data_IF_840501852575
#
_entry.id   IF_840501852575
#
_cell.length_a   1.000
_cell.length_b   1.000
_cell.length_c   1.000
_cell.angle_alpha   90.00
_cell.angle_beta   90.00
_cell.angle_gamma   90.00
#
_symmetry.space_group_name_H-M   'P 1'
#
loop_
_entity.id
_entity.type
_entity.pdbx_description
1 polymer ?
#
# COMPACT_ATOMS: atom_id res chain seq x y z
N UNK A 1 8.70 -1.19 -21.94
CA UNK A 1 8.81 -1.04 -20.21
C UNK A 1 7.85 -1.96 -19.57
N UNK A 2 9.19 -2.76 -18.65
CA UNK A 2 7.96 -3.18 -17.55
C UNK A 2 8.49 -2.88 -16.21
N UNK A 3 7.85 -2.09 -15.73
CA UNK A 3 7.93 -1.89 -14.43
C UNK A 3 7.32 -2.13 -13.02
N UNK A 4 8.36 -2.01 -12.19
CA UNK A 4 7.56 -1.91 -10.43
C UNK A 4 8.73 -2.19 -9.77
N UNK A 5 8.51 -2.64 -8.67
CA UNK A 5 9.47 -2.81 -7.58
C UNK A 5 9.99 -4.58 -7.49
N UNK A 6 11.16 -4.42 -7.12
CA UNK A 6 11.82 -5.72 -6.92
C UNK A 6 11.15 -6.47 -5.56
N UNK A 7 10.87 -7.97 -5.83
CA UNK A 7 10.24 -8.75 -4.97
C UNK A 7 11.04 -8.96 -3.94
N UNK A 8 12.33 -9.14 -4.14
CA UNK A 8 13.72 -9.38 -3.63
C UNK A 8 14.25 -8.47 -3.12
N UNK A 9 15.49 -8.45 -2.50
CA UNK A 9 16.76 -7.13 -2.35
C UNK A 9 17.82 -7.70 -3.15
N UNK A 10 17.73 -9.16 -3.88
CA UNK A 10 18.39 -9.20 -4.59
C UNK A 10 18.01 -10.14 -6.18
N UNK A 11 18.30 -10.15 -6.63
CA UNK A 11 17.85 -10.57 -8.41
C UNK A 11 17.53 -12.24 -8.12
N UNK A 12 16.83 -12.65 -8.43
CA UNK A 12 16.15 -14.24 -8.80
C UNK A 12 16.87 -15.19 -9.32
N UNK A 13 17.65 -15.84 -8.85
CA UNK A 13 18.83 -16.64 -10.07
C UNK A 13 18.23 -18.46 -10.34
N UNK A 14 18.31 -18.52 -11.27
CA UNK A 14 17.17 -20.08 -12.06
C UNK A 14 17.35 -19.75 -13.55
N UNK A 15 17.09 -21.15 -14.01
CA UNK A 15 17.54 -21.87 -15.13
C UNK A 15 19.27 -20.98 -15.98
N UNK A 16 19.70 -20.62 -15.22
CA UNK A 16 21.04 -20.50 -15.11
C UNK A 16 21.20 -18.77 -15.67
N UNK A 17 20.11 -17.88 -15.41
CA UNK A 17 19.74 -16.52 -15.64
C UNK A 17 19.70 -16.27 -14.16
N UNK A 18 20.23 -14.58 -14.14
CA UNK A 18 19.89 -14.05 -13.24
C UNK A 18 19.31 -12.70 -13.36
N UNK A 19 17.38 -12.08 -13.16
CA UNK A 19 16.67 -11.37 -13.29
C UNK A 19 15.57 -10.96 -12.46
N UNK A 20 15.35 -9.72 -12.42
CA UNK A 20 14.72 -9.19 -11.50
C UNK A 20 13.21 -9.28 -11.55
N UNK A 21 12.24 -9.21 -10.51
CA UNK A 21 11.12 -9.40 -11.32
C UNK A 21 10.06 -8.75 -9.80
N UNK A 22 8.92 -8.59 -10.25
CA UNK A 22 8.15 -7.49 -9.71
C UNK A 22 6.48 -8.20 -9.86
N UNK A 23 6.14 -8.72 -8.11
CA UNK A 23 5.08 -9.01 -7.71
C UNK A 23 4.11 -8.69 -8.31
N UNK A 24 2.98 -8.67 -9.02
CA UNK A 24 1.63 -8.74 -9.20
C UNK A 24 0.73 -7.92 -8.33
N UNK A 25 0.70 -8.06 -7.09
CA UNK A 25 0.19 -7.89 -5.74
C UNK A 25 0.26 -6.37 -5.38
N UNK A 26 1.89 -5.98 -5.98
CA UNK A 26 2.22 -4.39 -5.68
C UNK A 26 2.24 -3.59 -6.72
N UNK A 27 1.67 -4.04 -7.67
CA UNK A 27 1.48 -3.76 -8.92
C UNK A 27 2.80 -3.76 -9.88
N UNK A 28 2.44 -3.38 -11.15
CA UNK A 28 3.13 -3.83 -12.19
C UNK A 28 2.33 -3.01 -13.07
N UNK A 29 3.49 -2.53 -14.09
CA UNK A 29 3.24 -1.70 -15.42
C UNK A 29 4.61 -2.09 -16.63
N UNK A 30 3.11 -2.57 -17.90
CA UNK A 30 3.73 -3.05 -18.89
C UNK A 30 3.34 -1.78 -19.80
N UNK A 31 4.54 -1.67 -20.75
CA UNK A 31 4.33 -1.19 -22.56
C UNK A 31 3.37 -1.64 -23.27
N UNK A 32 2.35 -1.03 -24.08
CA UNK A 32 1.57 -1.76 -24.78
C UNK A 32 2.62 -2.46 -25.87
N UNK A 33 3.80 -1.79 -26.37
CA UNK A 33 4.58 -3.01 -27.50
C UNK A 33 5.37 -3.79 -26.60
N UNK A 34 5.59 -3.49 -25.41
CA UNK A 34 6.22 -4.99 -24.61
C UNK A 34 4.95 -6.24 -24.83
N UNK A 35 3.56 -5.60 -24.19
CA UNK A 35 2.71 -6.74 -24.85
C UNK A 35 2.55 -7.22 -25.74
N UNK A 36 2.82 -6.63 -26.91
CA UNK A 36 2.67 -7.37 -28.11
C UNK A 36 3.88 -8.14 -28.76
N UNK A 37 5.18 -7.62 -27.85
CA UNK A 37 6.27 -8.64 -28.44
C UNK A 37 6.03 -10.05 -27.46
N UNK A 38 5.28 -10.14 -26.19
CA UNK A 38 5.63 -11.29 -25.54
C UNK A 38 4.29 -12.19 -26.22
N UNK A 39 3.21 -11.27 -26.95
CA UNK A 39 2.15 -11.97 -27.54
C UNK A 39 1.93 -13.43 -27.74
N UNK A 40 3.10 -14.13 -28.58
CA UNK A 40 2.98 -15.38 -28.64
C UNK A 40 3.25 -16.67 -27.66
N UNK A 41 3.64 -16.14 -26.62
CA UNK A 41 3.82 -16.95 -25.27
C UNK A 41 2.51 -16.79 -24.28
N UNK A 42 2.38 -15.87 -24.55
CA UNK A 42 0.86 -15.46 -23.36
C UNK A 42 -0.81 -15.50 -23.97
N UNK A 43 -0.67 -15.22 -25.51
CA UNK A 43 -1.74 -15.50 -26.15
C UNK A 43 -3.19 -15.94 -25.94
N UNK A 44 -2.55 -17.87 -25.47
CA UNK A 44 -4.05 -18.03 -25.00
C UNK A 44 -3.36 -18.80 -23.53
N UNK A 45 -4.44 -19.38 -22.50
CA UNK A 45 -4.29 -19.76 -21.21
C UNK A 45 -3.53 -21.46 -21.14
N UNK A 46 -3.50 -21.81 -21.79
CA UNK A 46 -2.95 -22.78 -22.05
C UNK A 46 -1.29 -22.76 -22.82
N UNK A 47 -0.68 -21.80 -23.55
CA UNK A 47 0.69 -21.59 -23.52
C UNK A 47 0.81 -20.85 -22.40
N UNK A 48 0.43 -19.72 -21.43
CA UNK A 48 0.93 -18.91 -20.70
C UNK A 48 0.80 -20.23 -19.53
N UNK A 49 0.13 -20.60 -19.11
CA UNK A 49 0.37 -21.91 -17.95
C UNK A 49 1.33 -23.02 -18.44
N UNK A 50 1.54 -23.45 -19.35
CA UNK A 50 2.22 -24.18 -19.79
C UNK A 50 3.91 -23.63 -19.34
N UNK A 51 3.80 -22.55 -19.88
CA UNK A 51 5.25 -21.51 -19.47
C UNK A 51 5.57 -21.90 -18.39
N UNK A 52 4.57 -21.52 -17.35
CA UNK A 52 4.59 -21.14 -16.09
C UNK A 52 4.89 -22.76 -14.98
N UNK A 53 4.13 -23.88 -15.73
CA UNK A 53 4.57 -25.13 -15.54
C UNK A 53 5.72 -25.36 -15.89
N UNK A 54 6.09 -25.65 -16.52
CA UNK A 54 7.62 -25.56 -17.48
C UNK A 54 8.76 -25.40 -16.96
N UNK A 55 8.47 -23.76 -16.67
CA UNK A 55 9.69 -23.41 -15.87
C UNK A 55 9.83 -23.06 -13.88
N UNK A 56 8.66 -23.82 -13.62
CA UNK A 56 8.28 -23.98 -12.03
C UNK A 56 7.81 -22.81 -11.68
N UNK A 57 7.56 -21.67 -11.90
CA UNK A 57 7.68 -19.95 -11.54
C UNK A 57 5.73 -19.83 -11.61
N UNK A 58 5.55 -18.83 -10.34
CA UNK A 58 4.25 -18.69 -10.91
C UNK A 58 4.22 -17.21 -11.93
N UNK A 59 3.17 -16.95 -12.41
CA UNK A 59 2.77 -15.92 -13.04
C UNK A 59 3.72 -14.81 -13.14
N UNK A 60 3.84 -13.90 -12.47
CA UNK A 60 4.52 -12.54 -11.64
C UNK A 60 5.85 -13.16 -12.41
N UNK A 61 6.51 -14.17 -11.87
CA UNK A 61 8.12 -14.77 -12.10
C UNK A 61 8.27 -15.41 -13.42
N UNK A 62 7.33 -16.22 -13.82
CA UNK A 62 7.47 -16.23 -15.45
C UNK A 62 7.37 -15.39 -16.63
N UNK A 63 6.45 -14.28 -16.54
CA UNK A 63 6.77 -13.08 -17.37
C UNK A 63 8.13 -12.62 -17.20
N UNK A 64 8.59 -12.50 -16.37
CA UNK A 64 9.75 -11.47 -15.43
C UNK A 64 10.83 -12.49 -16.52
N UNK A 65 11.18 -13.75 -16.17
CA UNK A 65 12.14 -14.94 -16.98
C UNK A 65 11.90 -14.65 -18.03
N UNK A 66 10.61 -15.01 -18.95
CA UNK A 66 10.49 -14.63 -20.14
C UNK A 66 10.85 -13.44 -20.61
N UNK A 67 10.76 -12.72 -20.37
CA UNK A 67 11.19 -10.93 -20.83
C UNK A 67 12.77 -10.92 -20.99
N UNK A 68 13.11 -11.60 -19.85
CA UNK A 68 14.82 -11.23 -19.73
C UNK A 68 15.54 -12.15 -20.79
N UNK A 69 14.89 -13.91 -20.81
CA UNK A 69 15.89 -15.10 -20.98
C UNK A 69 15.55 -14.81 -22.47
N UNK A 70 14.91 -14.57 -23.21
CA UNK A 70 13.99 -14.53 -24.64
C UNK A 70 14.45 -12.95 -25.15
N UNK A 71 13.97 -12.07 -24.25
CA UNK A 71 13.67 -10.50 -25.34
C UNK A 71 15.02 -9.63 -24.50
N UNK A 72 16.04 -10.07 -23.74
CA UNK A 72 16.84 -9.63 -23.22
C UNK A 72 16.33 -7.90 -22.56
N UNK A 73 14.63 -7.90 -21.64
CA UNK A 73 13.96 -6.99 -21.15
C UNK A 73 13.81 -7.27 -19.56
N UNK A 74 14.70 -6.21 -18.75
CA UNK A 74 15.09 -6.11 -17.47
C UNK A 74 13.75 -5.24 -16.81
N UNK A 75 13.58 -5.74 -15.76
CA UNK A 75 12.54 -4.74 -14.62
C UNK A 75 13.23 -3.23 -14.54
N UNK A 76 12.10 -2.27 -14.61
CA UNK A 76 12.73 -1.20 -14.89
C UNK A 76 12.36 -0.66 -13.15
N UNK A 77 13.44 -0.40 -12.22
CA UNK A 77 13.04 -0.56 -10.92
C UNK A 77 12.33 0.72 -10.97
N UNK A 78 11.34 0.84 -9.91
CA UNK A 78 10.17 1.73 -9.32
C UNK A 78 10.07 1.45 -8.26
N UNK A 79 10.47 2.51 -6.87
CA UNK A 79 10.40 2.91 -5.38
C UNK A 79 9.26 2.71 -5.02
N UNK A 80 8.53 3.35 -6.06
CA UNK A 80 7.02 3.83 -5.49
C UNK A 80 6.00 3.24 -5.71
N UNK A 81 6.55 1.98 -5.81
CA UNK A 81 5.13 0.84 -5.94
C UNK A 81 5.27 -0.12 -4.72
N UNK A 82 4.23 -0.39 -3.86
CA UNK A 82 4.26 -0.51 -2.63
C UNK A 82 3.14 -2.10 -2.39
N UNK A 83 3.48 -2.83 -1.63
CA UNK A 83 2.74 -4.09 -1.47
C UNK A 83 2.79 -4.46 0.12
N UNK A 84 1.67 -5.27 0.22
CA UNK A 84 1.51 -5.79 1.34
C UNK A 84 2.21 -6.20 2.85
N UNK A 85 3.46 -7.28 2.18
CA UNK A 85 4.14 -7.80 2.42
C UNK A 85 5.31 -6.64 3.13
N UNK A 86 5.60 -5.50 3.05
CA UNK A 86 6.52 -4.37 3.54
C UNK A 86 6.20 -4.37 4.66
N UNK A 87 7.65 -4.71 5.55
CA UNK A 87 7.27 -4.48 6.74
C UNK A 87 7.69 -3.33 7.21
N UNK A 88 7.01 -2.18 8.09
CA UNK A 88 7.29 -0.67 8.54
C UNK A 88 6.89 -0.01 7.39
N UNK A 89 5.90 -0.42 6.38
CA UNK A 89 5.49 0.31 4.90
C UNK A 89 5.12 1.51 5.45
N UNK A 90 4.13 1.61 6.35
CA UNK A 90 3.59 2.81 6.51
C UNK A 90 4.32 4.03 7.63
N UNK A 91 5.26 3.30 8.48
CA UNK A 91 5.73 4.06 8.95
C UNK A 91 7.18 5.09 8.01
N UNK A 92 7.50 4.46 6.94
CA UNK A 92 8.51 5.10 6.43
C UNK A 92 7.48 6.00 5.56
N UNK A 93 6.30 5.91 4.84
CA UNK A 93 5.69 6.48 4.02
C UNK A 93 4.98 7.72 5.13
N UNK A 94 4.73 7.65 6.02
CA UNK A 94 4.15 9.04 6.32
C UNK A 94 3.89 10.47 5.92
N UNK A 95 4.42 10.58 5.36
CA UNK A 95 5.33 11.86 5.05
C UNK A 95 5.19 12.17 3.08
N UNK A 96 5.15 10.72 2.59
CA UNK A 96 5.82 10.73 1.45
C UNK A 96 3.99 9.57 0.46
N UNK A 97 3.36 9.29 1.31
CA UNK A 97 2.37 8.41 0.74
C UNK A 97 1.39 9.07 -0.55
N UNK A 98 1.80 10.43 -1.20
CA UNK A 98 1.31 11.06 -2.36
C UNK A 98 2.03 10.59 -3.45
N UNK A 99 3.26 10.11 -3.23
CA UNK A 99 4.59 9.85 -4.19
C UNK A 99 4.32 8.32 -4.05
N UNK A 100 3.53 7.31 -3.69
CA UNK A 100 3.23 6.50 -3.98
C UNK A 100 2.23 6.24 -4.98
N UNK A 101 2.64 5.02 -5.96
CA UNK A 101 2.14 4.41 -6.89
C UNK A 101 1.14 3.60 -6.59
N UNK A 102 1.14 2.88 -5.98
CA UNK A 102 0.58 1.49 -5.06
C UNK A 102 0.65 1.40 -3.48
N UNK A 103 -0.78 0.75 -2.89
CA UNK A 103 -0.37 0.90 -1.81
C UNK A 103 -0.73 -0.63 -1.12
N UNK A 104 -0.55 -1.55 -0.33
CA UNK A 104 -0.63 -2.26 -0.12
C UNK A 104 -1.34 -2.91 1.25
N UNK A 105 -1.94 -3.32 1.73
CA UNK A 105 -2.52 -3.26 3.03
C UNK A 105 -2.79 -4.72 3.43
N UNK A 106 -2.41 -5.29 4.91
CA UNK A 106 -2.73 -6.29 5.63
C UNK A 106 -2.74 -6.31 6.86
N UNK A 107 -3.59 -6.94 8.01
CA UNK A 107 -3.90 -6.77 8.92
C UNK A 107 -3.92 -5.99 10.06
N UNK A 108 -2.85 -5.22 10.88
CA UNK A 108 -2.56 -4.02 11.32
C UNK A 108 -1.54 -3.33 10.47
N UNK A 109 -0.81 -3.44 9.55
CA UNK A 109 -0.01 -2.92 7.80
C UNK A 109 -1.29 -2.34 7.53
N UNK A 110 -1.29 -0.80 8.08
CA UNK A 110 -2.04 0.14 7.57
C UNK A 110 -1.57 1.61 7.99
N UNK A 111 -1.91 2.99 7.16
CA UNK A 111 -1.65 3.91 7.34
C UNK A 111 -1.52 4.92 9.00
N UNK A 112 -0.74 5.47 9.16
CA UNK A 112 -0.68 6.00 10.78
C UNK A 112 -1.54 6.56 10.58
N UNK A 113 -2.37 7.23 10.14
CA UNK A 113 -3.37 8.42 9.81
C UNK A 113 -4.78 8.20 10.81
N UNK A 114 -5.50 8.84 12.11
CA UNK A 114 -6.71 9.15 12.19
C UNK A 114 -7.32 8.82 11.18
N UNK A 115 -8.97 7.38 11.12
CA UNK A 115 -9.85 7.38 10.26
C UNK A 115 -10.97 8.44 10.20
N UNK A 116 -10.92 9.40 9.48
CA UNK A 116 -12.25 10.28 9.38
C UNK A 116 -13.57 9.57 8.56
N UNK A 117 -13.19 8.25 8.24
CA UNK A 117 -14.46 7.97 7.44
C UNK A 117 -14.61 6.98 8.18
N UNK A 118 -16.02 6.26 8.82
CA UNK A 118 -16.29 5.20 9.84
C UNK A 118 -16.49 3.87 9.29
N UNK A 119 -15.63 2.74 10.28
CA UNK A 119 -15.62 1.53 9.61
C UNK A 119 -14.52 1.05 8.33
N UNK A 120 -13.53 2.42 7.83
CA UNK A 120 -12.50 2.12 7.59
C UNK A 120 -11.35 1.55 7.72
N UNK A 121 -11.36 0.18 8.31
CA UNK A 121 -10.30 -0.43 9.16
C UNK A 121 -8.94 -0.75 8.26
N UNK A 122 -9.15 -0.33 7.10
CA UNK A 122 -7.98 0.35 5.78
C UNK A 122 -7.14 1.01 5.71
N UNK A 123 -7.89 2.09 6.16
CA UNK A 123 -7.88 3.50 6.40
C UNK A 123 -7.63 3.89 4.97
N UNK A 124 -8.60 3.26 3.67
CA UNK A 124 -8.43 3.45 2.25
C UNK A 124 -9.23 4.40 1.94
N UNK A 125 -10.44 4.43 2.61
CA UNK A 125 -11.55 5.36 2.44
C UNK A 125 -10.51 7.09 2.87
N UNK A 126 -10.12 6.89 3.86
CA UNK A 126 -9.29 8.37 4.50
C UNK A 126 -8.49 8.40 3.50
N UNK A 127 -7.40 7.48 3.05
CA UNK A 127 -6.28 7.42 2.30
C UNK A 127 -6.78 8.35 0.86
N UNK A 128 -7.39 8.27 0.75
CA UNK A 128 -8.10 8.57 -0.60
C UNK A 128 -9.39 10.02 -0.47
N UNK A 129 -9.63 10.43 0.54
CA UNK A 129 -9.79 11.52 1.03
C UNK A 129 -8.73 12.88 1.36
N UNK A 130 -7.36 12.03 1.93
CA UNK A 130 -6.79 13.17 2.56
C UNK A 130 -5.81 13.28 1.02
N UNK A 131 -5.66 12.48 -0.05
CA UNK A 131 -5.47 12.52 -1.45
C UNK A 131 -5.88 13.64 -2.59
N UNK A 132 -7.12 12.91 -2.44
CA UNK A 132 -8.16 13.66 -3.43
C UNK A 132 -9.65 14.39 -2.78
N UNK A 133 -9.26 15.63 -1.65
CA UNK A 133 -10.31 15.97 -1.13
C UNK A 133 -11.45 16.87 -1.96
N UNK A 134 -12.94 15.91 -1.98
CA UNK A 134 -14.40 16.57 -2.30
C UNK A 134 -14.91 16.53 -0.85
N UNK A 135 -16.42 17.40 -1.85
CA UNK A 135 -17.26 17.99 -0.77
C UNK A 135 -17.48 16.74 0.10
N UNK A 136 -17.77 15.83 0.06
CA UNK A 136 -18.18 14.35 0.83
C UNK A 136 -17.22 14.22 1.74
N UNK A 137 -15.44 14.04 1.55
CA UNK A 137 -14.48 14.25 1.93
C UNK A 137 -14.54 15.30 3.40
N UNK A 138 -14.67 16.30 2.80
CA UNK A 138 -14.95 17.39 3.45
C UNK A 138 -15.97 17.71 4.69
N UNK A 139 -16.95 17.02 4.26
CA UNK A 139 -18.21 16.60 5.62
C UNK A 139 -17.14 15.69 6.54
N UNK A 140 -17.12 14.17 6.05
CA UNK A 140 -15.79 13.38 6.87
C UNK A 140 -15.25 14.28 8.12
N UNK A 141 -14.48 15.01 7.62
CA UNK A 141 -12.94 15.76 8.19
C UNK A 141 -14.10 16.38 8.89
N UNK A 142 -14.90 17.80 9.04
CA UNK A 142 -15.99 18.62 9.76
C UNK A 142 -16.02 17.57 10.53
N UNK A 143 -16.89 16.37 10.21
CA UNK A 143 -17.87 15.59 11.48
C UNK A 143 -16.66 15.03 12.67
N UNK A 144 -15.58 14.43 12.10
CA UNK A 144 -14.30 14.09 12.58
C UNK A 144 -13.66 14.77 13.91
N UNK A 145 -13.41 16.01 13.20
CA UNK A 145 -12.85 17.42 14.13
C UNK A 145 -13.57 17.84 15.30
N UNK A 146 -15.09 17.92 14.62
CA UNK A 146 -16.18 18.32 15.50
C UNK A 146 -16.17 17.52 16.85
N UNK A 147 -16.45 16.01 16.70
CA UNK A 147 -16.02 15.11 17.54
C UNK A 147 -14.33 15.06 18.48
N UNK A 148 -13.51 15.59 18.15
CA UNK A 148 -11.96 15.57 18.62
C UNK A 148 -12.59 16.71 19.65
N UNK A 149 -13.15 18.39 18.93
CA UNK A 149 -13.19 19.18 19.96
C UNK A 149 -14.19 18.94 21.47
N UNK A 150 -15.28 18.32 20.64
CA UNK A 150 -16.74 17.65 22.04
C UNK A 150 -15.61 17.36 23.24
N UNK A 151 -14.63 15.95 22.32
CA UNK A 151 -14.16 15.23 23.48
C UNK A 151 -12.89 15.81 24.44
N UNK A 152 -12.19 16.74 23.86
CA UNK A 152 -11.15 17.75 24.68
C UNK A 152 -11.75 18.27 25.68
N UNK A 153 -13.33 18.88 25.12
CA UNK A 153 -13.64 19.99 25.81
C UNK A 153 -14.40 19.05 27.30
N UNK A 154 -14.83 17.67 26.74
CA UNK A 154 -15.58 16.91 27.98
C UNK A 154 -14.02 16.55 28.89
N UNK A 155 -13.37 16.29 28.91
CA UNK A 155 -11.74 15.97 29.34
C UNK A 155 -11.30 17.50 30.17
N UNK A 156 -10.93 18.66 29.32
CA UNK A 156 -11.46 19.46 30.74
C UNK A 156 -12.46 19.84 31.46
N UNK A 157 -13.46 19.83 31.29
CA UNK A 157 -14.59 20.12 32.14
C UNK A 157 -14.03 18.58 33.26
N UNK A 158 -13.74 17.15 33.43
CA UNK A 158 -13.68 16.62 33.74
C UNK A 158 -12.71 17.00 35.14
N UNK A 159 -11.40 17.17 34.24
CA UNK A 159 -10.44 17.94 35.01
C UNK A 159 -10.48 18.79 36.05
N UNK A 160 -11.58 19.68 35.75
CA UNK A 160 -12.14 20.75 36.69
C UNK A 160 -12.57 20.27 37.56
N UNK A 161 -13.59 19.44 37.14
CA UNK A 161 -14.48 18.93 38.60
C UNK A 161 -13.73 18.16 39.37
N UNK A 162 -12.75 17.01 39.16
CA UNK A 162 -12.17 16.71 39.95
C UNK A 162 -10.80 17.31 40.85
N UNK A 163 -10.44 18.81 40.18
CA UNK A 163 -9.56 19.32 41.09
C UNK A 163 -10.19 20.11 41.81
N UNK A 164 -12.02 20.49 41.94
CA UNK A 164 -12.63 20.97 42.67
C UNK A 164 -13.15 20.12 43.88
N UNK A 165 -13.01 18.51 43.35
CA UNK A 165 -13.89 17.98 44.44
C UNK A 165 -12.44 17.39 45.29
N UNK A 166 -11.19 17.51 44.97
CA UNK A 166 -10.26 17.32 45.80
C UNK A 166 -9.41 18.58 46.58
N UNK A 167 -10.06 19.43 46.64
CA UNK A 167 -9.97 20.77 47.14
C UNK A 167 -10.90 20.88 47.96
N UNK A 168 -12.10 20.36 47.81
CA UNK A 168 -13.51 20.42 48.98
C UNK A 168 -13.13 19.15 50.12
N UNK A 169 -12.63 18.32 49.44
CA UNK A 169 -12.06 17.23 50.61
C UNK A 169 -10.48 17.55 51.40
N UNK A 170 -10.02 18.42 50.89
CA UNK A 170 -8.85 19.13 51.55
C UNK A 170 -9.31 19.98 52.64
N UNK A 171 -10.53 20.44 52.39
CA UNK A 171 -11.27 21.49 53.43
C UNK A 171 -11.79 21.12 54.23
N UNK A 172 -12.62 19.68 54.55
CA UNK A 172 -12.99 19.04 55.08
C UNK A 172 -12.11 17.95 56.23
N UNK A 173 -11.01 17.80 56.32
CA UNK A 173 -10.09 17.39 57.01
C UNK A 173 -9.25 18.51 57.78
#
# INVERSE_FOLDING_TARGET
YYIGKPSFNQPKVGHGRRFWFATYGGGVCFSQRLLSIIKEHVDTRERFIKGCIDTKYPDDTYIAYLLHAEYNINLTIAENFHHHIEKDLYVNLTSTIDQAITLGFKGSNVPRFSPIVNRDIFHMQTTHCLLYPNNLCMKYLRTYLNRLYEREESKTSTKIISSTINLKKKKAT
#
